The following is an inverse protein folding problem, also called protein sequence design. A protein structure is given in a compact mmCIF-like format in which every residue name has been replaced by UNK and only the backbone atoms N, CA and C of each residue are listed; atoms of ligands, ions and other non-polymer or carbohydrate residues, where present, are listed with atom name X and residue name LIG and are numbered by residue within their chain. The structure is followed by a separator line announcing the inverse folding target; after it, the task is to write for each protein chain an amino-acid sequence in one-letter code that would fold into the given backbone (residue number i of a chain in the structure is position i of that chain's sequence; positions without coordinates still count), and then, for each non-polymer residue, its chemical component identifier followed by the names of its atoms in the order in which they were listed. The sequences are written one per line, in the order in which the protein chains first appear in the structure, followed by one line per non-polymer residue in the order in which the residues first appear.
data_IF_942629480468
#
_entry.id   IF_942629480468
#
_cell.length_a   1.000
_cell.length_b   1.000
_cell.length_c   1.000
_cell.angle_alpha   90.00
_cell.angle_beta   90.00
_cell.angle_gamma   90.00
#
_symmetry.space_group_name_H-M   'P 1'
#
loop_
_entity.id
_entity.type
_entity.pdbx_description
1 polymer ?
#
# COMPACT_ATOMS: atom_id res chain seq x y z
N UNK A 1 20.79 -4.03 -13.46
CA UNK A 1 18.98 -4.44 -12.91
C UNK A 1 19.05 -5.17 -11.39
N UNK A 2 20.10 -6.75 -11.77
CA UNK A 2 19.86 -7.53 -11.04
C UNK A 2 19.87 -7.34 -9.20
N UNK A 3 21.19 -6.55 -9.43
CA UNK A 3 21.87 -5.90 -8.16
C UNK A 3 20.77 -5.24 -7.44
N UNK A 4 20.36 -4.42 -7.71
CA UNK A 4 19.30 -3.07 -7.23
C UNK A 4 18.03 -3.86 -6.63
N UNK A 5 17.50 -5.41 -7.75
CA UNK A 5 16.39 -5.57 -6.73
C UNK A 5 16.86 -6.63 -5.75
N UNK A 6 17.97 -7.02 -5.67
CA UNK A 6 18.35 -8.43 -4.44
C UNK A 6 19.20 -7.01 -3.22
N UNK A 7 19.28 -6.12 -3.51
CA UNK A 7 19.64 -5.04 -2.39
C UNK A 7 18.49 -4.17 -1.75
N UNK A 8 17.35 -4.40 -2.49
CA UNK A 8 15.67 -4.11 -2.31
C UNK A 8 15.03 -5.02 -1.45
N UNK A 9 14.93 -6.38 -1.66
CA UNK A 9 14.95 -7.28 -0.77
C UNK A 9 15.20 -7.67 0.16
N UNK A 10 17.03 -7.35 0.25
CA UNK A 10 17.56 -7.55 1.32
C UNK A 10 17.49 -5.95 2.90
N UNK A 11 16.78 -5.02 2.30
CA UNK A 11 16.41 -4.24 3.03
C UNK A 11 14.88 -4.12 3.23
N UNK A 12 14.47 -4.41 2.42
CA UNK A 12 12.72 -5.14 3.23
C UNK A 12 12.53 -5.60 4.58
N UNK A 13 13.87 -6.61 4.35
CA UNK A 13 13.22 -7.50 5.31
C UNK A 13 14.48 -7.02 6.71
N UNK A 14 14.78 -6.09 6.60
CA UNK A 14 15.96 -5.57 7.66
C UNK A 14 15.92 -4.60 8.35
N UNK A 15 14.92 -3.45 7.56
CA UNK A 15 14.86 -2.28 8.56
C UNK A 15 13.25 -2.41 8.88
N UNK A 16 13.17 -2.01 9.96
CA UNK A 16 11.71 -2.28 10.55
C UNK A 16 11.46 -0.84 10.49
N UNK A 17 10.54 -0.68 9.97
CA UNK A 17 9.29 0.38 9.45
C UNK A 17 9.34 2.32 10.25
N UNK A 18 9.94 3.26 10.05
CA UNK A 18 9.47 4.38 10.94
C UNK A 18 8.69 4.65 11.50
N UNK A 19 8.11 4.23 12.11
CA UNK A 19 7.05 5.04 13.22
C UNK A 19 6.39 5.39 12.87
N UNK A 20 5.30 5.40 12.33
CA UNK A 20 3.83 6.46 12.35
C UNK A 20 4.07 6.52 13.59
N UNK A 21 3.75 7.86 14.31
CA UNK A 21 3.90 8.42 15.58
C UNK A 21 2.85 7.83 16.63
N UNK A 22 3.11 8.11 17.79
CA UNK A 22 3.02 7.32 18.94
C UNK A 22 1.48 7.13 18.59
N UNK A 23 0.61 6.33 18.97
CA UNK A 23 -0.73 6.64 19.57
C UNK A 23 -1.79 6.44 18.50
N UNK A 24 -1.43 5.86 17.32
CA UNK A 24 -2.69 5.14 16.31
C UNK A 24 -3.79 3.89 16.74
N UNK A 25 -4.52 4.36 17.11
CA UNK A 25 -5.88 3.04 16.96
C UNK A 25 -5.52 2.39 15.65
N UNK A 26 -4.96 1.40 15.84
CA UNK A 26 -4.65 -0.01 15.08
C UNK A 26 -6.11 -1.11 14.95
N UNK A 27 -6.70 -1.61 14.12
CA UNK A 27 -7.81 -2.65 13.98
C UNK A 27 -7.23 -3.93 14.49
N UNK A 28 -7.86 -5.00 15.30
CA UNK A 28 -7.04 -6.09 15.05
C UNK A 28 -6.93 -6.88 13.77
N UNK A 29 -5.29 -6.78 13.67
CA UNK A 29 -4.44 -7.22 12.29
C UNK A 29 -4.40 -8.92 12.82
N UNK A 30 -4.39 -9.80 12.10
CA UNK A 30 -4.48 -11.07 11.70
C UNK A 30 -2.87 -11.22 10.92
N UNK A 31 -2.01 -10.76 10.37
CA UNK A 31 -1.37 -11.13 10.29
C UNK A 31 0.16 -9.59 9.79
N UNK A 32 -0.81 -8.29 9.33
CA UNK A 32 0.33 -7.72 8.84
C UNK A 32 0.80 -6.53 9.94
N UNK A 33 2.20 -6.32 10.01
CA UNK A 33 2.37 -5.19 11.04
C UNK A 33 1.73 -3.78 10.63
N UNK A 34 1.37 -3.58 11.99
CA UNK A 34 0.75 -1.92 12.05
C UNK A 34 0.97 -0.79 11.38
N UNK A 35 2.61 -1.32 11.19
CA UNK A 35 3.60 -0.30 9.96
C UNK A 35 3.02 0.07 8.95
N UNK A 36 2.48 -1.31 8.21
CA UNK A 36 2.32 -2.04 6.88
C UNK A 36 1.02 -2.17 6.93
N UNK A 37 0.44 -1.86 7.80
CA UNK A 37 -1.12 -1.78 7.72
C UNK A 37 -1.30 0.39 7.83
N UNK A 38 -1.03 0.74 8.10
CA UNK A 38 -0.97 2.08 7.86
C UNK A 38 -0.62 2.78 6.75
N UNK A 39 1.04 2.19 6.61
CA UNK A 39 1.39 2.24 5.06
C UNK A 39 0.07 2.41 3.86
N UNK A 40 -0.29 1.18 3.54
CA UNK A 40 -1.70 0.70 3.06
C UNK A 40 -2.37 1.77 2.67
N UNK A 41 -3.21 2.04 4.43
CA UNK A 41 -4.45 2.86 4.69
C UNK A 41 -3.76 4.12 3.84
N UNK A 42 -2.74 4.61 3.99
CA UNK A 42 -2.40 6.19 3.53
C UNK A 42 -2.94 6.28 2.08
N UNK A 43 -2.82 5.21 1.32
CA UNK A 43 -3.12 5.23 0.08
C UNK A 43 -4.43 5.03 -0.31
N UNK A 44 -5.11 4.83 -0.04
CA UNK A 44 -6.50 4.98 0.48
C UNK A 44 -7.37 6.62 0.22
N UNK A 45 -6.65 7.39 0.45
CA UNK A 45 -6.76 8.92 0.94
C UNK A 45 -6.44 9.60 -0.37
N UNK A 46 -5.87 8.93 -1.58
CA UNK A 46 -5.38 9.29 -2.58
C UNK A 46 -6.76 8.42 -3.97
N UNK A 47 -6.40 6.84 -3.56
CA UNK A 47 -7.23 6.25 -4.78
C UNK A 47 -8.38 5.42 -4.54
N UNK A 48 -9.15 6.23 -3.43
CA UNK A 48 -9.93 6.05 -3.26
C UNK A 48 -11.09 6.86 -2.25
N UNK A 49 -10.35 8.20 -2.51
CA UNK A 49 -11.08 9.18 -1.88
C UNK A 49 -12.72 9.79 -1.82
N UNK A 50 -13.17 9.10 -3.37
CA UNK A 50 -14.28 9.33 -3.36
C UNK A 50 -15.15 7.72 -3.55
N UNK A 51 -14.58 6.71 -2.66
CA UNK A 51 -15.11 5.54 -2.86
C UNK A 51 -16.45 5.78 -1.93
N UNK A 52 -17.53 4.95 -2.88
CA UNK A 52 -18.83 5.03 -2.33
C UNK A 52 -19.59 4.28 -1.13
N UNK A 53 -18.43 3.65 -0.52
CA UNK A 53 -17.96 2.55 0.78
C UNK A 53 -17.56 3.50 1.89
N UNK A 54 -18.34 4.18 2.90
CA UNK A 54 -17.58 5.22 3.37
C UNK A 54 -16.91 4.66 4.81
N UNK A 55 -17.12 3.34 4.92
CA UNK A 55 -16.37 2.47 6.00
C UNK A 55 -15.68 1.79 5.73
N UNK A 56 -14.83 1.74 4.50
CA UNK A 56 -13.55 0.77 3.65
C UNK A 56 -12.57 0.79 4.19
N UNK A 57 -11.94 0.13 4.85
CA UNK A 57 -10.46 0.23 5.60
C UNK A 57 -9.22 -0.81 4.71
N UNK A 58 -8.84 0.05 3.47
CA UNK A 58 -7.96 -0.28 3.01
C UNK A 58 -6.78 -1.10 2.93
N UNK A 59 -6.60 -1.13 4.73
CA UNK A 59 -5.31 -1.75 5.76
C UNK A 59 -5.96 -2.88 5.83
N UNK A 60 -7.30 -2.99 6.38
CA UNK A 60 -7.79 -4.11 6.95
C UNK A 60 -8.17 -5.16 5.90
N UNK A 61 -8.65 -4.44 4.77
CA UNK A 61 -9.16 -5.27 3.14
C UNK A 61 -7.48 -6.20 3.07
N UNK A 62 -6.72 -5.71 2.86
CA UNK A 62 -5.52 -6.21 2.77
C UNK A 62 -5.18 -6.94 3.66
N UNK A 63 -4.91 -7.03 4.78
CA UNK A 63 -4.94 -7.84 6.32
C UNK A 63 -5.78 -9.03 6.09
N UNK A 64 -6.88 -9.27 5.78
CA UNK A 64 -7.97 -9.79 5.41
C UNK A 64 -7.76 -10.60 4.19
N UNK A 65 -6.95 -9.85 2.89
CA UNK A 65 -6.74 -10.86 1.66
C UNK A 65 -5.39 -11.36 2.06
N UNK A 66 -4.49 -11.12 2.75
CA UNK A 66 -2.79 -12.04 2.82
C UNK A 66 -3.31 -13.36 3.65
N UNK A 67 -4.15 -12.57 5.39
CA UNK A 67 -4.08 -13.77 6.11
C UNK A 67 -5.24 -14.27 6.41
N UNK A 68 -6.01 -13.56 5.68
CA UNK A 68 -7.61 -14.30 6.33
C UNK A 68 -7.95 -15.32 4.90
N UNK A 69 -7.18 -15.61 4.01
CA UNK A 69 -7.66 -16.98 3.18
C UNK A 69 -6.93 -18.21 4.38
N UNK A 70 -7.60 -19.92 3.78
CA UNK A 70 -7.07 -20.55 4.92
C UNK A 70 -5.88 -21.30 4.50
N UNK A 71 -4.76 -21.07 3.62
CA UNK A 71 -4.27 -21.45 2.96
C UNK A 71 -3.17 -20.19 2.53
N UNK A 72 -1.79 -19.79 3.14
CA UNK A 72 -1.01 -18.18 2.90
C UNK A 72 -0.97 -18.18 1.09
N UNK A 73 -0.68 -17.00 0.66
CA UNK A 73 -0.85 -16.63 -0.95
C UNK A 73 0.39 -16.96 -1.13
N UNK A 74 0.69 -17.65 -2.31
CA UNK A 74 1.82 -17.95 -2.88
C UNK A 74 2.78 -16.72 -2.65
N UNK A 75 1.93 -15.32 -2.98
CA UNK A 75 2.22 -14.19 -3.08
C UNK A 75 2.87 -13.27 -2.33
N UNK A 76 2.14 -13.60 -0.99
CA UNK A 76 2.60 -13.19 0.34
C UNK A 76 3.77 -12.53 0.21
N UNK A 77 4.62 -12.79 -0.07
CA UNK A 77 6.14 -12.25 0.28
C UNK A 77 6.51 -10.76 -1.03
N UNK A 78 5.72 -11.05 -1.49
CA UNK A 78 5.88 -10.37 -3.24
C UNK A 78 5.08 -9.02 -2.56
N UNK A 79 4.03 -9.49 -1.68
CA UNK A 79 2.87 -8.22 -1.36
C UNK A 79 3.37 -7.62 -0.22
N UNK A 80 3.99 -8.23 0.03
CA UNK A 80 4.60 -7.87 2.09
C UNK A 80 6.29 -6.86 1.23
N UNK A 81 6.29 -6.98 0.24
CA UNK A 81 7.65 -6.04 -0.42
C UNK A 81 7.14 -4.66 -1.17
N UNK A 82 5.81 -4.84 -1.88
CA UNK A 82 5.11 -4.11 -2.22
C UNK A 82 4.32 -3.00 -1.04
N UNK A 83 4.02 -3.41 -0.27
CA UNK A 83 3.59 -2.78 0.81
C UNK A 83 4.62 -2.19 2.04
N UNK A 84 6.31 -2.52 1.54
CA UNK A 84 7.13 -1.51 2.28
C UNK A 84 7.73 -0.85 1.47
N UNK A 85 7.08 -0.06 0.21
CA UNK A 85 7.47 0.38 -0.66
C UNK A 85 7.13 2.55 0.10
N UNK A 86 5.85 1.71 0.43
CA UNK A 86 5.32 3.46 0.97
C UNK A 86 6.27 4.14 2.04
N UNK A 87 6.69 2.93 3.29
CA UNK A 87 7.11 3.40 3.81
C UNK A 87 9.43 3.83 3.87
N UNK A 88 9.66 3.36 2.71
CA UNK A 88 10.85 2.73 2.95
C UNK A 88 11.44 4.25 2.25
N UNK A 89 12.65 4.54 3.45
CA UNK A 89 13.46 5.72 2.83
C UNK A 89 13.83 5.54 1.55
N UNK A 90 14.61 4.18 1.40
CA UNK A 90 15.44 4.01 0.35
C UNK A 90 14.73 3.60 -0.77
N UNK A 91 13.32 3.58 -0.96
CA UNK A 91 12.37 3.91 -1.84
C UNK A 91 12.14 4.99 -2.35
N UNK A 92 12.13 5.89 -1.27
CA UNK A 92 11.73 7.49 -1.48
C UNK A 92 13.14 8.36 -2.01
N UNK A 93 14.53 7.49 -1.77
CA UNK A 93 15.53 7.76 -2.58
C UNK A 93 15.89 7.55 -3.82
N UNK A 94 15.69 6.27 -3.81
CA UNK A 94 15.72 5.26 -5.35
C UNK A 94 14.43 5.81 -6.42
N UNK A 95 13.39 6.04 -5.89
CA UNK A 95 12.50 6.72 -6.65
C UNK A 95 12.58 8.49 -7.08
N UNK A 96 12.38 8.60 -5.83
CA UNK A 96 11.88 10.04 -6.05
C UNK A 96 13.08 11.71 -5.26
N UNK A 97 14.34 11.05 -4.99
CA UNK A 97 15.38 11.41 -4.36
C UNK A 97 15.07 12.36 -2.99
N UNK A 98 14.15 11.72 -2.29
CA UNK A 98 13.37 12.14 -1.36
C UNK A 98 14.20 11.21 0.28
N UNK A 99 14.36 12.67 0.95
CA UNK A 99 14.24 11.50 2.41
C UNK A 99 13.12 11.21 3.26
N UNK A 100 12.43 11.57 2.44
CA UNK A 100 10.82 11.12 3.58
C UNK A 100 9.94 10.57 2.41
N UNK A 101 9.74 9.72 3.17
CA UNK A 101 9.02 8.06 2.80
C UNK A 101 7.46 8.68 2.63
N UNK A 102 6.30 8.04 1.72
CA UNK A 102 5.50 8.63 1.03
C UNK A 102 4.45 8.43 2.54
N UNK A 103 4.11 7.65 3.18
CA UNK A 103 3.71 7.80 4.37
C UNK A 103 4.04 8.65 5.91
N UNK A 104 4.81 9.52 5.56
CA UNK A 104 5.20 10.43 6.23
C UNK A 104 4.56 11.82 5.32
N UNK A 105 4.01 11.82 4.27
CA UNK A 105 3.79 12.99 3.32
C UNK A 105 2.83 13.25 4.05
N UNK A 106 1.68 14.71 3.59
CA UNK A 106 0.95 15.05 4.12
C UNK A 106 0.02 14.21 2.90
N UNK A 107 -1.58 14.22 3.03
CA UNK A 107 -2.48 13.60 2.23
C UNK A 107 -1.71 14.93 0.41
N UNK A 108 -2.51 15.78 0.94
CA UNK A 108 -1.95 16.57 -0.71
C UNK A 108 -0.79 16.37 -1.33
N UNK A 109 0.42 16.32 -0.34
CA UNK A 109 1.39 16.00 -1.25
C UNK A 109 1.80 14.45 -1.43
N UNK A 110 1.37 13.61 -0.41
CA UNK A 110 1.30 12.17 -1.25
C UNK A 110 0.63 12.12 -1.99
N UNK A 111 -0.58 12.72 -2.63
CA UNK A 111 -1.44 12.39 -4.18
C UNK A 111 -0.77 13.43 -4.85
N UNK A 112 0.22 14.36 -4.74
CA UNK A 112 1.46 14.95 -5.81
C UNK A 112 2.47 14.08 -6.07
N UNK A 113 3.14 13.18 -5.37
CA UNK A 113 4.15 12.63 -5.91
C UNK A 113 3.10 11.17 -5.89
N UNK A 114 2.43 10.50 -6.24
CA UNK A 114 1.56 9.73 -6.59
C UNK A 114 1.42 9.54 -8.27
N UNK A 115 0.99 10.83 -8.29
CA UNK A 115 0.66 11.58 -9.36
C UNK A 115 1.67 11.93 -10.49
N UNK A 116 2.91 11.96 -9.60
CA UNK A 116 4.03 12.03 -10.73
C UNK A 116 4.88 10.94 -10.99
N UNK A 117 4.55 9.99 -10.12
CA UNK A 117 4.54 8.84 -10.67
C UNK A 117 3.47 8.08 -12.09
N UNK A 118 2.61 8.29 -11.83
CA UNK A 118 2.08 7.88 -12.89
C UNK A 118 2.38 8.75 -14.21
N UNK A 119 3.13 9.48 -14.04
CA UNK A 119 3.40 10.51 -15.40
C UNK A 119 4.59 10.39 -15.79
N UNK A 120 5.96 9.53 -14.73
CA UNK A 120 7.24 9.53 -14.91
C UNK A 120 7.40 8.90 -16.01
N UNK A 121 8.42 9.77 -17.20
CA UNK A 121 9.34 8.73 -17.66
C UNK A 121 9.89 7.98 -17.28
N UNK A 122 10.32 7.43 -16.06
CA UNK A 122 10.77 6.09 -15.52
C UNK A 122 9.86 4.80 -15.24
N UNK A 123 9.70 3.78 -16.22
CA UNK A 123 8.77 2.31 -16.18
C UNK A 123 8.77 1.90 -14.71
N UNK A 124 9.45 2.40 -13.77
CA UNK A 124 9.41 1.38 -12.48
C UNK A 124 8.63 2.52 -11.48
N UNK A 125 8.51 3.69 -11.60
CA UNK A 125 7.48 4.54 -11.18
C UNK A 125 6.20 4.17 -11.59
N UNK A 126 5.80 4.49 -12.54
CA UNK A 126 4.51 4.01 -13.38
C UNK A 126 4.14 2.63 -13.30
N UNK A 127 4.65 1.46 -13.11
CA UNK A 127 4.49 -0.18 -12.41
C UNK A 127 4.11 0.24 -10.90
N UNK A 128 4.97 0.73 -10.00
CA UNK A 128 4.89 0.80 -8.76
C UNK A 128 2.79 1.68 -8.78
N UNK A 129 2.86 2.84 -9.27
CA UNK A 129 1.96 3.40 -9.26
C UNK A 129 0.76 2.28 -9.53
N UNK A 130 0.84 1.80 -11.41
CA UNK A 130 -0.11 0.90 -11.53
C UNK A 130 -0.44 0.05 -10.53
N UNK A 131 0.22 -0.86 -9.95
CA UNK A 131 0.21 -1.93 -9.11
C UNK A 131 -0.02 -1.46 -7.80
N UNK A 132 -0.25 -0.35 -6.70
CA UNK A 132 -0.86 -0.16 -5.85
C UNK A 132 -2.56 0.57 -6.39
N UNK A 133 -2.65 1.44 -7.53
CA UNK A 133 -4.13 1.22 -8.23
C UNK A 133 -4.46 0.34 -8.66
N UNK A 134 -4.32 -0.63 -9.00
CA UNK A 134 -4.88 -1.82 -8.88
C UNK A 134 -5.59 -2.84 -8.03
N UNK A 135 -4.47 -2.61 -7.29
CA UNK A 135 -4.62 -3.49 -5.32
C UNK A 135 -5.45 -2.85 -4.46
N UNK A 136 -5.82 -1.83 -4.88
CA UNK A 136 -6.32 -0.63 -4.15
C UNK A 136 -7.99 -0.83 -4.93
N UNK A 137 -8.28 -0.59 -6.08
CA UNK A 137 -9.67 -0.86 -6.46
C UNK A 137 -10.27 -2.53 -6.63
N UNK A 138 -8.79 -3.40 -6.79
CA UNK A 138 -9.38 -4.97 -6.34
C UNK A 138 -9.43 -5.19 -5.32
N UNK A 139 -9.23 -4.57 -4.16
CA UNK A 139 -9.81 -4.73 -2.50
C UNK A 139 -11.09 -4.76 -2.07
N UNK A 140 -10.75 -3.05 -2.84
CA UNK A 140 -12.37 -2.46 -2.60
C UNK A 140 -13.56 -3.29 -3.47
N UNK A 141 -13.05 -3.58 -4.51
CA UNK A 141 -14.03 -4.86 -5.22
C UNK A 141 -14.07 -6.03 -4.73
N UNK A 142 -13.79 -6.33 -4.01
CA UNK A 142 -14.17 -7.54 -3.37
C UNK A 142 -14.43 -7.43 -1.92
N UNK A 143 -15.09 -6.39 -1.85
CA UNK A 143 -16.05 -5.85 -0.03
C UNK A 143 -17.04 -6.33 -0.73
N UNK A 144 -17.88 -6.67 0.52
CA UNK A 144 -19.74 -7.02 0.17
C UNK A 144 -20.05 -6.12 -0.26
N UNK A 145 -19.75 -4.98 0.82
CA UNK A 145 -20.74 -3.56 0.88
C UNK A 145 -20.58 -2.49 -0.74
N UNK A 146 -19.46 -2.89 -1.27
CA UNK A 146 -19.31 -2.56 -2.29
C UNK A 146 -19.72 -3.45 -3.62
N UNK A 147 -20.13 -5.08 -3.67
CA UNK A 147 -20.56 -5.35 -4.37
C UNK A 147 -22.03 -5.04 -4.26
N UNK A 148 -22.55 -5.36 -3.41
CA UNK A 148 -24.19 -4.80 -2.78
C UNK A 148 -24.39 -3.63 -3.53
N UNK A 149 -23.36 -2.34 -3.23
CA UNK A 149 -23.61 -1.42 -4.10
C UNK A 149 -23.63 -1.38 -5.26
N UNK A 150 -22.85 -1.89 -6.21
CA UNK A 150 -23.18 -1.88 -7.74
C UNK A 150 -24.05 -3.24 -7.88
N UNK A 151 -24.79 -4.07 -7.02
CA UNK A 151 -25.80 -4.71 -7.64
C UNK A 151 -25.34 -6.43 -7.61
N UNK A 152 -24.01 -6.36 -7.45
CA UNK A 152 -23.71 -8.17 -7.48
C UNK A 152 -24.17 -8.87 -6.50
N UNK A 153 -24.14 -8.42 -5.51
CA UNK A 153 -24.71 -8.83 -4.27
C UNK A 153 -26.02 -8.71 -4.06
N UNK A 154 -26.75 -9.26 -4.22
CA UNK A 154 -28.76 -8.99 -3.57
C UNK A 154 -28.63 -8.85 -2.03
#
# INVERSE_FOLDING_TARGET
MKFALKCFALTAVSLKGVNCGPGLVTPGLRGISPEAYHNFKSLQEVFLKDSPVPNFDLGLALDKYIYGHPYPIETESVLQLLLSLPSSILAAIALDFSFTPMVKLSAEEREKRLLSWKTSSLGLKRGVYSIFRQISFFLLSSDKEYQKYVGYLK
#
